data_IF_630641025413
#
_entry.id   IF_630641025413
#
_cell.length_a   1.000
_cell.length_b   1.000
_cell.length_c   1.000
_cell.angle_alpha   90.00
_cell.angle_beta   90.00
_cell.angle_gamma   90.00
#
_symmetry.space_group_name_H-M   'P 1'
#
loop_
_entity.id
_entity.type
_entity.pdbx_description
1 polymer ?
#
# COMPACT_ATOMS: atom_id res chain seq x y z
N UNK A 1 6.89 -8.60 18.21
CA UNK A 1 6.63 -7.83 17.44
C UNK A 1 7.42 -7.43 16.18
N UNK A 2 6.26 -7.70 15.08
CA UNK A 2 6.89 -7.38 13.71
C UNK A 2 7.13 -5.77 13.48
N UNK A 3 8.31 -5.20 12.85
CA UNK A 3 8.71 -3.83 12.61
C UNK A 3 8.01 -3.22 11.61
N UNK A 4 7.59 -2.32 11.56
CA UNK A 4 7.18 -0.92 10.64
C UNK A 4 8.48 -0.97 9.98
N UNK A 5 7.60 -1.00 8.53
CA UNK A 5 8.72 -1.58 6.81
C UNK A 5 8.06 0.11 6.33
N UNK A 6 9.16 0.32 5.46
CA UNK A 6 9.26 1.88 4.61
C UNK A 6 9.34 1.42 3.18
N UNK A 7 8.71 1.49 2.54
CA UNK A 7 8.91 0.82 0.85
C UNK A 7 8.55 2.28 -0.12
N UNK A 8 9.48 2.57 -1.27
CA UNK A 8 9.39 3.21 -2.28
C UNK A 8 8.72 2.72 -3.69
N UNK A 9 8.37 3.14 -4.27
CA UNK A 9 8.29 2.57 -5.94
C UNK A 9 7.89 3.80 -7.13
N UNK A 10 8.14 3.43 -7.65
CA UNK A 10 7.48 4.30 -9.19
C UNK A 10 6.53 4.03 -9.70
N UNK A 11 5.36 4.13 -9.66
CA UNK A 11 4.36 3.97 -10.47
C UNK A 11 3.32 5.24 -11.94
N UNK A 12 3.91 4.95 -12.76
CA UNK A 12 3.61 6.23 -13.52
C UNK A 12 4.00 7.13 -13.83
N UNK A 13 5.35 6.79 -13.30
CA UNK A 13 6.36 7.94 -13.14
C UNK A 13 6.51 8.98 -12.12
N UNK A 14 5.74 8.23 -10.63
CA UNK A 14 5.09 9.16 -10.18
C UNK A 14 5.77 8.45 -8.25
N UNK A 15 6.72 8.86 -7.80
CA UNK A 15 7.46 8.15 -6.71
C UNK A 15 6.14 7.78 -5.29
N UNK A 16 6.03 6.88 -5.20
CA UNK A 16 5.28 6.55 -3.58
C UNK A 16 6.01 6.05 -2.71
N UNK A 17 5.42 6.66 -1.16
CA UNK A 17 6.26 6.11 -0.15
C UNK A 17 4.84 5.80 0.38
N UNK A 18 5.11 3.99 0.70
CA UNK A 18 4.36 3.08 1.30
C UNK A 18 4.78 2.80 2.71
N UNK A 19 4.06 2.58 3.80
CA UNK A 19 4.46 2.77 4.69
C UNK A 19 3.43 1.18 5.55
N UNK A 20 3.87 0.31 5.79
CA UNK A 20 3.58 -1.28 6.27
C UNK A 20 3.77 -1.27 7.70
N UNK A 21 2.65 -1.62 8.71
CA UNK A 21 2.96 -1.57 10.16
C UNK A 21 1.88 -2.70 10.36
N UNK A 22 2.82 -4.26 10.54
CA UNK A 22 2.09 -5.10 11.20
C UNK A 22 2.04 -5.15 12.36
N UNK A 23 0.50 -5.57 13.00
CA UNK A 23 0.19 -5.23 14.67
C UNK A 23 -0.23 -7.04 15.17
N UNK A 24 -0.38 -6.81 16.50
CA UNK A 24 -0.94 -7.94 16.85
C UNK A 24 -2.78 -8.30 16.10
N UNK A 25 -2.53 -9.74 16.16
CA UNK A 25 -3.66 -10.64 15.84
C UNK A 25 -4.02 -10.91 13.57
N UNK A 26 -2.43 -10.82 13.16
CA UNK A 26 -2.36 -10.91 12.09
C UNK A 26 -2.81 -10.00 11.37
N UNK A 27 -2.82 -8.88 11.44
CA UNK A 27 -3.74 -7.72 10.94
C UNK A 27 -2.42 -6.23 10.04
N UNK A 28 -2.51 -5.59 9.90
CA UNK A 28 -1.90 -4.90 9.45
C UNK A 28 -2.28 -3.49 9.43
N UNK A 29 -1.82 -2.38 9.17
CA UNK A 29 -2.04 -1.42 8.77
C UNK A 29 -1.25 -0.81 7.39
N UNK A 30 -1.93 -0.60 6.55
CA UNK A 30 -0.86 -0.03 4.84
C UNK A 30 -1.57 1.51 4.76
N UNK A 31 -0.29 2.26 4.21
CA UNK A 31 -0.85 3.53 3.94
C UNK A 31 0.29 3.63 2.88
N UNK A 32 -0.14 4.94 1.66
CA UNK A 32 1.12 5.25 0.61
C UNK A 32 0.38 6.69 0.97
N UNK A 33 1.22 7.32 0.76
CA UNK A 33 1.56 8.63 0.35
C UNK A 33 2.31 9.06 -1.04
N UNK A 34 1.29 9.74 -1.37
CA UNK A 34 1.73 10.41 -3.08
C UNK A 34 1.49 11.35 -3.03
N UNK A 35 2.60 12.64 -3.84
CA UNK A 35 3.02 13.96 -4.46
C UNK A 35 1.57 14.31 -5.02
N UNK A 36 0.89 13.52 -6.03
CA UNK A 36 -0.29 13.33 -6.41
C UNK A 36 -1.63 12.66 -6.15
N UNK A 37 -2.75 12.84 -6.77
CA UNK A 37 -4.02 12.48 -6.76
C UNK A 37 -3.58 10.68 -7.48
N UNK A 38 -4.07 9.59 -6.25
CA UNK A 38 -4.04 8.56 -6.87
C UNK A 38 -5.66 7.84 -7.31
N UNK A 39 -5.60 7.24 -8.67
CA UNK A 39 -7.25 6.04 -8.54
C UNK A 39 -7.46 5.73 -6.66
N UNK A 40 -6.44 5.25 -5.82
CA UNK A 40 -6.57 4.52 -4.76
C UNK A 40 -6.47 5.83 -3.21
N UNK A 41 -5.77 7.24 -3.77
CA UNK A 41 -5.59 8.03 -2.55
C UNK A 41 -5.85 9.56 -3.40
N UNK A 42 -7.56 9.46 -3.96
CA UNK A 42 -7.85 11.32 -4.25
C UNK A 42 -7.29 12.27 -3.81
N UNK A 43 -6.92 12.15 -2.58
CA UNK A 43 -6.69 13.23 -1.16
C UNK A 43 -4.86 13.55 -1.36
N UNK A 44 -4.06 12.09 -2.24
CA UNK A 44 -2.25 11.86 -2.05
C UNK A 44 -2.14 11.14 -0.93
N UNK A 45 -3.21 10.58 -0.05
CA UNK A 45 -3.45 9.71 1.04
C UNK A 45 -4.15 8.58 0.61
N UNK A 46 -3.48 6.92 1.36
CA UNK A 46 -4.10 6.07 1.31
C UNK A 46 -4.04 5.73 2.93
N UNK A 47 -4.99 5.04 3.53
CA UNK A 47 -4.56 4.01 4.53
C UNK A 47 -5.52 3.24 4.58
N UNK A 48 -5.42 2.24 4.92
CA UNK A 48 -6.18 0.46 5.37
C UNK A 48 -5.39 -0.43 6.32
N UNK A 49 -6.12 -0.63 7.09
CA UNK A 49 -6.36 -1.82 8.33
C UNK A 49 -6.79 -3.04 7.22
N UNK A 50 -5.97 -4.26 7.40
CA UNK A 50 -6.66 -5.63 6.80
C UNK A 50 -5.88 -6.72 7.40
N UNK A 51 -5.98 -8.03 7.11
CA UNK A 51 -5.27 -8.98 7.32
C UNK A 51 -3.90 -9.71 6.62
N UNK A 52 -2.96 -9.28 7.43
CA UNK A 52 -1.49 -9.30 7.21
C UNK A 52 -1.41 -10.94 6.02
N UNK A 53 -2.22 -12.08 5.63
CA UNK A 53 -2.65 -12.57 5.42
C UNK A 53 -2.74 -12.55 3.42
N UNK A 54 -3.66 -11.35 3.57
CA UNK A 54 -4.41 -10.64 1.89
C UNK A 54 -2.62 -10.46 1.28
N UNK A 55 -2.03 -8.88 2.84
CA UNK A 55 -0.90 -8.33 2.28
C UNK A 55 0.66 -9.74 1.52
N UNK A 56 0.48 -10.51 2.05
CA UNK A 56 1.00 -11.89 1.88
C UNK A 56 1.09 -12.68 0.50
N UNK A 57 -0.49 -12.77 0.66
CA UNK A 57 -0.62 -13.45 -0.80
C UNK A 57 -0.65 -12.64 -1.88
N UNK A 58 -0.55 -11.24 -1.89
CA UNK A 58 -0.56 -10.30 -2.65
C UNK A 58 1.00 -10.51 -3.32
N UNK A 59 1.73 -11.04 -2.61
CA UNK A 59 3.16 -11.02 -2.80
C UNK A 59 3.80 -9.80 -1.98
N UNK A 60 3.90 -9.02 -1.26
CA UNK A 60 4.14 -8.14 -0.34
C UNK A 60 3.36 -6.77 -0.46
N UNK A 61 3.42 -5.81 0.37
CA UNK A 61 2.87 -4.46 0.87
C UNK A 61 2.87 -3.87 -0.39
N UNK A 62 4.15 -3.54 -1.22
CA UNK A 62 4.58 -3.08 -2.48
C UNK A 62 3.50 -3.52 -3.49
N UNK A 63 3.45 -4.82 -3.39
CA UNK A 63 2.89 -5.85 -4.79
C UNK A 63 1.13 -5.35 -4.80
N UNK A 64 1.06 -5.38 -3.29
CA UNK A 64 -0.73 -5.29 -2.88
C UNK A 64 -1.38 -3.61 -3.45
N UNK A 65 -0.31 -2.61 -3.28
CA UNK A 65 -0.68 -1.79 -3.70
C UNK A 65 -0.56 -1.28 -4.87
N UNK A 66 0.18 -2.05 -6.02
CA UNK A 66 0.26 -1.98 -7.50
C UNK A 66 -0.88 -2.55 -8.01
N UNK A 67 -1.31 -3.74 -7.58
CA UNK A 67 -2.66 -4.13 -7.42
C UNK A 67 -3.56 -3.21 -7.03
N UNK A 68 -4.02 -2.85 -6.36
CA UNK A 68 -4.73 -2.06 -6.41
C UNK A 68 -4.82 -0.76 -6.63
N UNK A 69 -3.65 -0.02 -7.59
CA UNK A 69 -3.78 1.02 -8.20
C UNK A 69 -4.04 0.61 -9.80
N UNK A 70 -3.68 -0.91 -10.35
CA UNK A 70 -3.66 -1.40 -11.34
C UNK A 70 -5.58 -1.19 -11.50
N UNK A 71 -6.03 -2.17 -10.72
CA UNK A 71 -7.50 -2.22 -10.56
C UNK A 71 -8.40 -1.03 -10.23
N UNK A 72 -8.03 0.05 -9.60
CA UNK A 72 -8.83 1.23 -9.66
C UNK A 72 -8.59 2.17 -11.07
N UNK A 73 -7.42 1.78 -11.95
CA UNK A 73 -7.16 2.89 -12.79
C UNK A 73 -7.72 2.03 -14.21
N UNK A 74 -7.98 1.35 -14.01
CA UNK A 74 -8.72 0.04 -14.88
C UNK A 74 -8.05 -0.80 -15.80
N UNK A 75 -7.06 -0.48 -15.21
CA UNK A 75 -5.64 -1.56 -16.67
C UNK A 75 -6.01 -2.91 -16.48
#
# INVERSE_FOLDING_TARGET
MKNTEYHRMDWNGIELEITYHPWLHDMARISVESPVPLPIAPEGTYRHALSTAIIEAAGGPVAYIDVMLEIADGA
#
